data_IF_357875788853
#
_entry.id   IF_357875788853
#
_cell.length_a   1.000
_cell.length_b   1.000
_cell.length_c   1.000
_cell.angle_alpha   90.00
_cell.angle_beta   90.00
_cell.angle_gamma   90.00
#
_symmetry.space_group_name_H-M   'P 1'
#
loop_
_entity.id
_entity.type
_entity.pdbx_description
1 polymer ?
#
# COMPACT_ATOMS: atom_id res chain seq x y z
N UNK A 1 6.89 10.73 2.16
CA UNK A 1 6.54 10.14 3.54
C UNK A 1 7.89 10.76 4.73
N UNK A 2 7.65 11.44 4.90
CA UNK A 2 9.35 12.00 5.94
C UNK A 2 9.10 12.10 7.41
N UNK A 3 8.21 11.30 8.34
CA UNK A 3 8.11 11.34 9.49
C UNK A 3 8.96 10.50 10.09
N UNK A 4 9.00 8.97 9.67
CA UNK A 4 9.71 8.36 10.57
C UNK A 4 10.30 7.63 9.33
N UNK A 5 11.90 8.20 9.75
CA UNK A 5 13.34 7.91 9.17
C UNK A 5 13.90 6.98 9.49
N UNK A 6 14.50 5.67 8.71
CA UNK A 6 15.84 5.12 9.52
C UNK A 6 16.23 5.45 10.33
N UNK A 7 16.79 4.57 11.48
CA UNK A 7 17.75 5.14 12.33
C UNK A 7 19.30 4.82 11.59
N UNK A 8 19.79 5.45 10.86
CA UNK A 8 21.31 5.57 10.22
C UNK A 8 22.54 5.10 11.49
N UNK A 9 22.21 5.02 12.57
CA UNK A 9 23.73 5.56 13.47
C UNK A 9 23.06 4.65 14.47
N UNK A 10 21.79 4.39 14.52
CA UNK A 10 21.27 2.88 16.08
C UNK A 10 20.77 4.19 16.90
N UNK A 11 20.90 3.17 18.13
CA UNK A 11 20.59 3.64 19.06
C UNK A 11 21.74 3.30 20.57
N UNK A 12 21.03 4.21 21.37
CA UNK A 12 22.33 4.30 22.48
C UNK A 12 21.78 3.18 24.05
N UNK A 13 20.20 3.11 23.54
CA UNK A 13 20.09 2.00 24.36
C UNK A 13 18.44 1.40 23.98
N UNK A 14 17.93 0.62 24.67
CA UNK A 14 16.79 -0.30 24.23
C UNK A 14 16.06 0.28 24.59
N UNK A 15 15.93 0.92 25.06
CA UNK A 15 14.45 1.74 25.86
C UNK A 15 14.25 2.93 24.41
N UNK A 16 15.43 3.25 23.73
CA UNK A 16 15.59 4.27 23.11
C UNK A 16 15.09 3.57 21.21
N UNK A 17 15.37 2.61 21.17
CA UNK A 17 14.68 1.45 20.24
C UNK A 17 13.51 0.77 20.17
N UNK A 18 12.92 0.74 21.19
CA UNK A 18 11.51 0.41 21.92
C UNK A 18 10.49 1.93 21.27
N UNK A 19 10.87 2.44 22.03
CA UNK A 19 10.45 4.00 21.77
C UNK A 19 10.17 4.28 20.52
N UNK A 20 11.44 3.95 19.51
CA UNK A 20 11.32 4.11 18.12
C UNK A 20 10.42 3.56 17.21
N UNK A 21 10.64 1.85 17.37
CA UNK A 21 9.86 1.27 16.76
C UNK A 21 8.62 0.98 16.70
N UNK A 22 8.08 1.66 18.04
CA UNK A 22 6.29 1.65 18.54
C UNK A 22 6.37 2.69 17.68
N UNK A 23 6.87 4.11 17.60
CA UNK A 23 6.44 5.09 16.69
C UNK A 23 6.59 4.89 15.15
N UNK A 24 7.61 4.29 14.91
CA UNK A 24 7.51 3.55 13.40
C UNK A 24 6.22 2.45 13.43
N UNK A 25 5.66 1.54 13.73
CA UNK A 25 4.69 0.61 13.28
C UNK A 25 3.25 2.15 13.25
N UNK A 26 3.11 2.48 14.31
CA UNK A 26 1.99 3.67 14.50
C UNK A 26 1.79 4.63 12.86
N UNK A 27 2.99 4.93 12.58
CA UNK A 27 3.21 5.63 11.53
C UNK A 27 3.03 4.26 10.03
N UNK A 28 3.57 3.62 9.96
CA UNK A 28 3.88 2.35 9.14
C UNK A 28 2.28 1.83 8.65
N UNK A 29 1.54 1.81 9.66
CA UNK A 29 0.12 1.54 9.85
C UNK A 29 -0.79 2.46 9.24
N UNK A 30 -0.63 3.40 10.10
CA UNK A 30 -1.87 4.41 9.81
C UNK A 30 -1.61 5.49 8.92
N UNK A 31 -0.10 5.67 8.62
CA UNK A 31 0.08 7.09 8.14
C UNK A 31 0.81 6.81 6.77
N UNK A 32 1.65 5.79 6.54
CA UNK A 32 2.41 5.72 5.54
C UNK A 32 0.96 4.71 3.98
N UNK A 33 1.54 5.27 3.58
CA UNK A 33 0.76 4.44 2.19
C UNK A 33 1.63 3.88 1.65
N UNK A 34 1.47 2.85 1.22
CA UNK A 34 2.50 1.70 0.58
C UNK A 34 1.50 1.47 -0.48
N UNK A 35 2.60 1.24 -1.70
CA UNK A 35 3.12 1.60 -2.62
C UNK A 35 2.69 0.33 -3.67
N UNK A 36 2.66 -1.04 -2.90
CA UNK A 36 2.29 -2.48 -3.18
C UNK A 36 0.92 -2.69 -3.26
N UNK A 37 -0.09 -2.12 -2.58
CA UNK A 37 -1.20 -1.86 -1.73
C UNK A 37 -2.12 -0.58 -2.65
N UNK A 38 -1.60 -0.23 -2.99
CA UNK A 38 -2.51 0.80 -3.97
C UNK A 38 -1.96 1.85 -3.71
N UNK A 39 -1.73 2.65 -2.64
CA UNK A 39 -1.22 3.64 -1.64
C UNK A 39 -2.50 4.45 -0.82
N UNK A 40 -3.00 2.59 -0.45
CA UNK A 40 -3.92 2.89 0.92
C UNK A 40 -2.98 2.86 2.24
N UNK A 41 -3.02 2.93 3.59
CA UNK A 41 -2.04 2.30 5.02
C UNK A 41 -2.29 1.30 4.76
N UNK A 42 -1.46 0.20 5.47
CA UNK A 42 -1.41 -1.20 5.23
C UNK A 42 -2.50 -1.45 6.67
N UNK A 43 -2.86 -0.39 7.74
CA UNK A 43 -4.07 -0.32 8.29
C UNK A 43 -5.54 -0.37 7.64
N UNK A 44 -5.86 0.71 6.93
CA UNK A 44 -6.91 0.41 6.22
C UNK A 44 -7.16 -0.70 4.50
N UNK A 45 -5.93 -1.46 4.32
CA UNK A 45 -5.54 -2.56 4.22
C UNK A 45 -6.90 -3.77 5.02
N UNK A 46 -5.81 -3.91 6.50
CA UNK A 46 -6.10 -4.70 6.87
C UNK A 46 -7.55 -4.98 7.51
N UNK A 47 -7.84 -3.38 7.83
CA UNK A 47 -9.69 -3.61 7.89
C UNK A 47 -10.48 -3.64 6.76
N UNK A 48 -10.20 -3.66 5.95
CA UNK A 48 -11.11 -3.59 4.77
C UNK A 48 -11.27 -2.45 3.91
N UNK A 49 -11.27 -1.56 4.69
CA UNK A 49 -11.31 -0.09 4.21
C UNK A 49 -10.80 0.28 2.68
N UNK A 50 -10.21 -0.52 2.74
CA UNK A 50 -9.04 0.27 1.01
C UNK A 50 -10.11 -0.09 -0.12
N UNK A 51 -11.13 -0.72 -0.33
CA UNK A 51 -12.16 -0.77 -0.99
C UNK A 51 -12.73 0.15 -1.44
N UNK A 52 -13.87 1.10 -0.64
CA UNK A 52 -13.91 2.26 -0.35
C UNK A 52 -13.03 3.77 -0.79
N UNK A 53 -12.02 3.09 0.08
CA UNK A 53 -11.32 4.48 -0.39
C UNK A 53 -10.43 4.34 -1.77
N UNK A 54 -10.35 3.49 -2.38
CA UNK A 54 -10.14 3.00 -4.22
C UNK A 54 -11.26 3.41 -4.93
N UNK A 55 -12.42 3.05 -4.78
CA UNK A 55 -13.62 3.59 -5.05
C UNK A 55 -13.92 5.19 -5.32
N UNK A 56 -13.85 5.29 -4.00
CA UNK A 56 -13.86 6.91 -4.11
C UNK A 56 -12.68 7.51 -4.81
N UNK A 57 -11.59 7.49 -5.00
CA UNK A 57 -10.30 7.57 -5.52
C UNK A 57 -10.74 7.95 -7.18
N UNK A 58 -10.98 6.39 -7.37
CA UNK A 58 -11.11 6.61 -8.71
C UNK A 58 -12.21 7.27 -9.42
N UNK A 59 -13.80 7.76 -8.87
CA UNK A 59 -14.63 8.38 -9.11
C UNK A 59 -13.72 9.95 -8.96
N UNK A 60 -13.26 10.71 -8.52
CA UNK A 60 -12.56 11.39 -7.92
C UNK A 60 -11.42 11.92 -9.06
N UNK A 61 -10.72 10.92 -9.46
CA UNK A 61 -10.21 11.13 -10.96
C UNK A 61 -10.71 10.74 -12.05
N UNK A 62 -11.56 10.36 -11.80
CA UNK A 62 -12.47 10.33 -13.35
C UNK A 62 -13.07 11.48 -14.07
N UNK A 63 -13.25 12.11 -12.49
CA UNK A 63 -14.21 13.42 -12.60
C UNK A 63 -12.90 14.79 -13.05
N UNK A 64 -11.87 14.71 -12.25
CA UNK A 64 -10.77 15.16 -12.60
C UNK A 64 -10.37 15.09 -14.40
N UNK A 65 -10.04 13.85 -14.53
CA UNK A 65 -9.94 14.04 -16.14
C UNK A 65 -11.04 14.71 -17.33
N UNK A 66 -12.23 14.18 -16.73
CA UNK A 66 -13.63 15.04 -17.32
C UNK A 66 -13.57 15.95 -17.27
N UNK A 67 -12.91 17.21 -16.00
CA UNK A 67 -13.21 18.72 -16.45
C UNK A 67 -11.48 19.21 -17.65
N UNK A 68 -10.78 18.31 -17.28
CA UNK A 68 -9.81 18.56 -17.87
C UNK A 68 -8.85 17.72 -18.81
N UNK A 69 -9.16 17.30 -19.77
CA UNK A 69 -8.90 16.04 -20.57
C UNK A 69 -6.81 15.95 -20.40
N UNK A 70 -7.02 17.60 -20.94
CA UNK A 70 -5.38 18.04 -21.43
C UNK A 70 -4.48 17.77 -20.69
N UNK A 71 -4.26 17.79 -18.80
CA UNK A 71 -3.92 17.53 -18.22
C UNK A 71 -3.45 15.92 -18.23
N UNK A 72 -4.15 15.29 -18.56
CA UNK A 72 -4.40 13.49 -18.70
C UNK A 72 -3.57 13.15 -19.69
N UNK A 73 -2.94 11.90 -19.41
CA UNK A 73 -2.05 10.76 -20.33
C UNK A 73 -3.50 10.08 -21.00
N UNK A 74 -3.29 10.44 -22.48
CA UNK A 74 -4.54 9.53 -23.06
C UNK A 74 -4.27 8.04 -22.47
N UNK A 75 -5.86 7.22 -22.53
CA UNK A 75 -5.59 6.18 -21.94
C UNK A 75 -5.35 5.33 -20.38
N UNK A 76 -4.31 6.60 -19.50
CA UNK A 76 -4.07 6.05 -18.00
C UNK A 76 -4.84 6.33 -17.00
N UNK A 77 -5.15 6.14 -16.16
CA UNK A 77 -5.54 6.28 -14.52
C UNK A 77 -4.90 5.75 -13.67
N UNK A 78 -4.43 6.05 -12.26
CA UNK A 78 -3.73 5.09 -11.70
C UNK A 78 -5.25 4.26 -11.75
N UNK A 79 -4.41 2.54 -11.07
CA UNK A 79 -5.01 1.29 -10.86
C UNK A 79 -5.76 1.49 -9.10
N UNK A 80 -7.07 1.45 -9.37
CA UNK A 80 -7.77 1.61 -8.24
C UNK A 80 -8.18 0.42 -8.22
N UNK A 81 -8.38 -0.55 -8.43
CA UNK A 81 -8.70 -2.01 -8.16
C UNK A 81 -7.76 -2.65 -6.69
N UNK A 82 -8.97 -3.00 -5.41
CA UNK A 82 -8.41 -3.43 -4.51
C UNK A 82 -7.39 -4.88 -4.60
N UNK A 83 -6.26 -4.86 -3.94
CA UNK A 83 -6.17 -6.35 -3.95
C UNK A 83 -6.09 -6.86 -2.64
N UNK A 84 -6.64 -8.15 -3.19
CA UNK A 84 -7.01 -9.49 -2.54
C UNK A 84 -5.88 -10.05 -1.70
N UNK A 85 -4.53 -10.56 -2.34
CA UNK A 85 -3.39 -10.35 -1.67
C UNK A 85 -2.28 -10.27 -1.86
N UNK A 86 -1.14 -10.07 -1.20
CA UNK A 86 0.28 -9.81 -1.42
C UNK A 86 1.02 -10.80 -0.28
N UNK A 87 2.06 -10.68 -1.14
CA UNK A 87 3.22 -11.17 -0.44
C UNK A 87 4.66 -10.73 0.16
N UNK A 88 4.94 -10.92 1.10
CA UNK A 88 6.29 -10.18 1.75
C UNK A 88 7.62 -10.42 1.23
N UNK A 89 7.80 -11.82 0.99
CA UNK A 89 9.15 -12.09 0.70
C UNK A 89 8.76 -13.08 -0.68
N UNK A 90 9.18 -12.80 -2.16
CA UNK A 90 8.63 -13.58 -3.04
C UNK A 90 9.46 -14.77 -3.93
N UNK A 91 10.87 -14.70 -3.34
CA UNK A 91 11.03 -15.66 -3.75
C UNK A 91 10.97 -17.19 -3.63
N UNK A 92 9.89 -17.44 -2.80
CA UNK A 92 8.55 -18.11 -2.56
C UNK A 92 7.83 -18.22 -4.35
N UNK A 93 7.88 -17.29 -4.73
CA UNK A 93 6.65 -16.81 -5.73
C UNK A 93 6.73 -17.87 -7.10
N UNK A 94 7.09 -19.47 -6.36
CA UNK A 94 6.62 -20.46 -7.27
C UNK A 94 6.03 -21.70 -6.15
N UNK A 95 4.80 -21.30 -5.80
CA UNK A 95 3.75 -22.56 -5.37
C UNK A 95 3.45 -22.59 -6.62
N UNK A 96 3.71 -23.61 -7.74
CA UNK A 96 2.76 -23.87 -8.75
C UNK A 96 1.45 -24.23 -8.64
N UNK A 97 0.39 -23.33 -9.26
CA UNK A 97 -0.70 -24.06 -8.95
C UNK A 97 -0.79 -25.75 -9.44
N UNK A 98 -0.84 -26.97 -8.90
CA UNK A 98 -0.84 -28.02 -9.80
C UNK A 98 -2.57 -28.07 -10.17
N UNK A 99 -1.96 -27.59 -11.54
CA UNK A 99 -3.77 -28.12 -12.13
C UNK A 99 -4.10 -29.97 -11.94
N UNK A 100 -4.73 -29.73 -10.79
CA UNK A 100 -5.33 -31.37 -10.77
C UNK A 100 -5.84 -31.60 -12.28
N UNK A 101 -5.59 -32.15 -13.31
CA UNK A 101 -5.93 -33.24 -14.00
C UNK A 101 -7.08 -33.66 -13.72
N UNK A 102 -8.22 -33.58 -13.98
CA UNK A 102 -9.65 -34.44 -13.75
C UNK A 102 -9.53 -35.79 -15.03
N UNK A 103 -9.63 -36.94 -13.44
CA UNK A 103 -9.50 -37.94 -14.42
C UNK A 103 -11.39 -38.53 -14.58
#
# INVERSE_FOLDING_TARGET
>A
SGDYLYPRDGFDNAEEAEQWVQGFVDHYNEHHRHRGIRMVTPGQRYRGEDAEVLRRRRETMLEARRRHPERWITGRVLNCTPIKEVWLNPENGQLEEKHAKAA
#
